data_IF_707277163295
#
_entry.id   IF_707277163295
#
_cell.length_a   1.000
_cell.length_b   1.000
_cell.length_c   1.000
_cell.angle_alpha   90.00
_cell.angle_beta   90.00
_cell.angle_gamma   90.00
#
_symmetry.space_group_name_H-M   'P 1'
#
loop_
_entity.id
_entity.type
_entity.pdbx_description
1 polymer ?
#
# COMPACT_ATOMS: atom_id res chain seq x y z
N UNK A 1 -7.33 -0.81 15.05
CA UNK A 1 -6.35 -0.38 14.59
C UNK A 1 -5.64 -1.12 13.48
N UNK A 2 -5.90 -0.52 12.42
CA UNK A 2 -5.26 -1.63 11.05
C UNK A 2 -3.59 -1.38 11.17
N UNK A 3 -3.02 -2.23 10.76
CA UNK A 3 -1.58 -2.14 10.89
C UNK A 3 -1.30 -1.98 9.30
N UNK A 4 0.78 -1.41 9.58
CA UNK A 4 0.83 -1.09 8.23
C UNK A 4 1.08 -1.87 7.04
N UNK A 5 0.72 -3.23 7.28
CA UNK A 5 0.72 -4.36 6.87
C UNK A 5 -0.60 -4.88 6.18
N UNK A 6 -1.95 -4.53 7.32
CA UNK A 6 -2.83 -4.73 6.95
C UNK A 6 -3.35 -3.64 5.69
N UNK A 7 -2.93 -2.65 5.51
CA UNK A 7 -2.85 -1.39 4.82
C UNK A 7 -2.30 -1.68 3.74
N UNK A 8 -1.40 -2.27 3.78
CA UNK A 8 -0.80 -2.62 2.81
C UNK A 8 -1.48 -4.23 1.44
N UNK A 9 -1.82 -5.35 2.58
CA UNK A 9 -2.52 -5.18 1.95
C UNK A 9 -3.98 -5.29 0.97
N UNK A 10 -5.03 -4.46 1.86
CA UNK A 10 -5.72 -3.99 1.60
C UNK A 10 -5.50 -2.90 -0.32
N UNK A 11 -4.27 -2.54 -0.26
CA UNK A 11 -3.84 -1.70 -1.37
C UNK A 11 -3.74 -2.79 -2.41
N UNK A 12 -2.78 -3.57 -2.10
CA UNK A 12 -2.64 -4.71 -3.39
C UNK A 12 -4.04 -5.52 -3.91
N UNK A 13 -4.89 -5.53 -2.80
CA UNK A 13 -6.22 -6.31 -3.00
C UNK A 13 -7.23 -5.46 -4.34
N UNK A 14 -7.08 -3.77 -3.75
CA UNK A 14 -7.24 -2.82 -4.87
C UNK A 14 -6.44 -2.94 -6.12
N UNK A 15 -5.91 -3.70 -6.23
CA UNK A 15 -4.87 -3.85 -7.63
C UNK A 15 -3.54 -2.88 -7.80
N UNK A 16 -3.01 -2.62 -6.59
CA UNK A 16 -1.51 -1.44 -6.53
C UNK A 16 -0.52 -2.46 -6.50
N UNK A 17 0.20 -2.47 -7.45
CA UNK A 17 1.82 -3.41 -7.02
C UNK A 17 2.70 -2.48 -5.91
N UNK A 18 3.66 -3.44 -5.23
CA UNK A 18 4.30 -2.44 -3.92
C UNK A 18 5.17 -1.34 -4.62
N UNK A 19 5.84 -1.55 -6.38
CA UNK A 19 6.19 -0.21 -6.63
C UNK A 19 5.25 0.92 -6.94
N UNK A 20 4.09 0.57 -7.61
CA UNK A 20 2.96 1.94 -6.99
C UNK A 20 2.72 2.08 -6.03
N UNK A 21 2.73 1.58 -4.82
CA UNK A 21 2.47 2.25 -3.65
C UNK A 21 3.72 2.68 -3.17
N UNK A 22 4.59 2.60 -3.06
CA UNK A 22 6.53 3.27 -2.90
C UNK A 22 6.10 4.55 -3.74
N UNK A 23 6.04 4.88 -4.91
CA UNK A 23 5.52 6.02 -5.94
C UNK A 23 4.74 6.82 -5.11
N UNK A 24 3.45 6.48 -4.58
CA UNK A 24 2.58 7.06 -4.52
C UNK A 24 2.27 7.64 -2.96
N UNK A 25 3.28 7.09 -2.13
CA UNK A 25 3.26 7.51 -0.58
C UNK A 25 4.77 7.47 -0.38
N UNK A 26 5.55 7.53 -1.60
CA UNK A 26 7.01 8.33 -1.16
C UNK A 26 8.09 7.73 -0.29
N UNK A 27 7.48 5.69 0.09
CA UNK A 27 7.82 4.98 0.81
C UNK A 27 8.70 4.42 -0.13
N UNK A 28 10.16 3.76 0.40
CA UNK A 28 11.10 2.74 -0.57
C UNK A 28 10.23 1.91 -0.68
N UNK A 29 10.06 1.19 -1.66
CA UNK A 29 9.62 -0.16 -1.73
C UNK A 29 10.33 -1.26 -0.79
N UNK A 30 11.62 -1.03 -0.39
CA UNK A 30 12.37 -2.36 0.12
C UNK A 30 11.83 -2.20 1.41
N UNK A 31 11.23 -0.61 2.32
CA UNK A 31 10.83 -0.71 3.18
C UNK A 31 9.08 -1.12 3.17
N UNK A 32 8.47 -1.02 2.19
CA UNK A 32 7.17 -1.75 2.22
C UNK A 32 7.62 -3.33 2.12
N UNK A 33 8.38 -3.86 1.31
CA UNK A 33 8.66 -5.31 1.43
C UNK A 33 9.03 -6.12 2.67
N UNK A 34 10.21 -5.11 3.59
CA UNK A 34 10.27 -5.44 4.70
C UNK A 34 8.93 -5.54 5.68
N UNK A 35 7.77 -4.64 5.40
CA UNK A 35 6.31 -4.49 6.04
C UNK A 35 5.16 -5.56 5.87
N UNK A 36 5.34 -6.03 4.64
CA UNK A 36 4.48 -7.03 4.03
C UNK A 36 5.07 -8.55 4.73
N UNK A 37 6.73 -8.42 4.99
CA UNK A 37 7.36 -9.49 5.40
C UNK A 37 7.69 -9.85 6.70
N UNK A 38 7.02 -9.34 7.63
CA UNK A 38 6.80 -9.36 9.16
C UNK A 38 7.31 -8.51 9.89
N UNK A 39 7.94 -7.06 9.15
CA UNK A 39 9.18 -6.68 10.39
C UNK A 39 7.67 -4.74 10.47
N UNK A 40 6.35 -5.32 10.97
CA UNK A 40 5.71 -4.18 10.59
C UNK A 40 5.91 -2.18 11.42
N UNK A 41 7.24 -2.47 11.41
CA UNK A 41 7.52 -1.33 12.42
C UNK A 41 7.70 -0.21 11.05
N UNK A 42 6.86 0.58 11.03
CA UNK A 42 6.41 1.82 10.13
C UNK A 42 6.50 3.02 11.45
N UNK A 43 7.55 3.89 11.35
CA UNK A 43 7.71 5.07 11.99
C UNK A 43 5.69 5.58 11.44
N UNK A 44 5.81 6.45 12.17
CA UNK A 44 4.12 7.28 12.05
C UNK A 44 3.96 8.25 11.36
N UNK A 45 5.01 8.61 10.74
CA UNK A 45 4.71 9.16 9.24
C UNK A 45 4.36 8.85 8.12
N UNK A 46 5.07 7.36 8.11
CA UNK A 46 4.82 6.48 6.98
C UNK A 46 3.43 5.82 7.11
N UNK A 47 2.92 5.70 8.33
CA UNK A 47 1.72 4.51 8.86
C UNK A 47 0.84 5.76 8.14
N UNK A 48 0.54 7.46 8.73
CA UNK A 48 -0.18 7.99 8.34
C UNK A 48 -0.16 8.15 6.34
N UNK A 49 0.71 7.71 5.61
CA UNK A 49 0.86 7.98 3.92
C UNK A 49 0.36 6.63 4.09
N UNK A 50 0.15 5.80 4.45
CA UNK A 50 -0.28 4.44 4.37
C UNK A 50 -1.94 4.68 3.98
N UNK A 51 -2.61 5.01 5.37
CA UNK A 51 -4.21 5.39 5.64
C UNK A 51 -4.45 6.17 5.06
N UNK A 52 -3.43 7.54 4.47
CA UNK A 52 -4.16 8.18 3.63
C UNK A 52 -4.42 7.82 2.09
N UNK A 53 -3.41 7.10 1.91
CA UNK A 53 -3.64 6.11 0.24
C UNK A 53 -4.42 5.57 0.58
N UNK A 54 -4.98 4.59 1.01
CA UNK A 54 -5.68 3.34 1.70
C UNK A 54 -7.24 3.87 1.75
N UNK A 55 -7.35 5.27 1.92
CA UNK A 55 -8.61 5.77 1.99
C UNK A 55 -9.02 6.56 0.94
N UNK A 56 -8.42 6.83 -0.15
CA UNK A 56 -8.35 7.66 -0.98
C UNK A 56 -9.06 5.97 -2.38
N UNK A 57 -8.00 5.27 -2.14
CA UNK A 57 -7.83 4.15 -2.99
C UNK A 57 -9.17 3.05 -2.62
N UNK A 58 -9.87 3.46 -1.28
CA UNK A 58 -11.06 2.67 -1.14
C UNK A 58 -12.53 3.74 -0.96
N UNK A 59 -12.36 4.99 -0.89
CA UNK A 59 -13.54 5.78 -0.91
C UNK A 59 -13.69 6.04 -2.24
N UNK A 60 -13.23 5.51 -3.65
CA UNK A 60 -13.20 5.58 -4.70
C UNK A 60 -13.30 4.02 -5.22
N UNK A 61 -14.64 3.69 -5.93
CA UNK A 61 -14.71 2.31 -6.42
C UNK A 61 -14.15 2.54 -7.99
N UNK A 62 -13.04 2.06 -8.00
CA UNK A 62 -11.95 2.13 -9.42
C UNK A 62 -12.50 1.08 -9.74
N UNK A 63 -12.87 0.85 -11.08
CA UNK A 63 -12.79 -0.37 -12.02
C UNK A 63 -11.62 -1.19 -11.60
N UNK A 64 -11.52 -2.25 -12.14
CA UNK A 64 -10.11 -2.94 -11.81
C UNK A 64 -8.76 -2.75 -13.17
N UNK A 65 -8.08 -2.05 -13.50
CA UNK A 65 -7.06 -2.55 -13.77
C UNK A 65 -6.54 -3.97 -14.89
N UNK A 66 -7.64 -3.81 -15.98
CA UNK A 66 -6.75 -4.59 -16.64
C UNK A 66 -4.97 -5.01 -17.02
N UNK A 67 -4.25 -5.46 -16.68
CA UNK A 67 -3.07 -5.54 -17.33
C UNK A 67 -2.49 -6.79 -16.93
N UNK A 68 -2.52 -7.31 -18.27
CA UNK A 68 -1.93 -8.50 -18.68
C UNK A 68 -0.25 -8.71 -17.99
N UNK A 69 -0.33 -9.93 -17.70
CA UNK A 69 1.19 -10.19 -17.58
C UNK A 69 1.43 -11.43 -19.06
N UNK A 70 2.47 -10.95 -19.76
CA UNK A 70 3.43 -11.36 -20.90
C UNK A 70 3.58 -13.03 -20.94
#
# INVERSE_FOLDING_TARGET
MKTATDILMGLRAAGLTQSEIARLTGIPQPRISRWVNGNPAAGANDALRLVELYESVTATPHPSKEVGHE
#
